data_IF_628762266533
#
_entry.id   IF_628762266533
#
_cell.length_a   1.000
_cell.length_b   1.000
_cell.length_c   1.000
_cell.angle_alpha   90.00
_cell.angle_beta   90.00
_cell.angle_gamma   90.00
#
_symmetry.space_group_name_H-M   'P 1'
#
loop_
_entity.id
_entity.type
_entity.pdbx_description
1 polymer ?
#
# COMPACT_ATOMS: atom_id res chain seq x y z
N UNK A 1 15.36 -29.91 -15.08
CA UNK A 1 14.53 -30.41 -13.47
C UNK A 1 14.53 -28.82 -13.23
N UNK A 2 13.23 -28.75 -13.01
CA UNK A 2 12.51 -27.46 -12.50
C UNK A 2 12.24 -27.64 -11.30
N UNK A 3 12.71 -27.15 -10.46
CA UNK A 3 12.10 -27.16 -9.09
C UNK A 3 10.70 -26.48 -8.71
N UNK A 4 9.82 -27.36 -8.82
CA UNK A 4 8.32 -26.35 -7.84
C UNK A 4 8.68 -26.82 -6.54
N UNK A 5 8.71 -25.44 -5.46
CA UNK A 5 9.17 -24.92 -5.00
C UNK A 5 7.61 -24.35 -3.88
N UNK A 6 6.92 -25.50 -3.49
CA UNK A 6 5.33 -25.65 -2.93
C UNK A 6 4.67 -24.23 -2.59
N UNK A 7 3.68 -23.96 -3.83
CA UNK A 7 2.72 -23.00 -2.86
C UNK A 7 1.37 -23.96 -2.32
N UNK A 8 2.08 -23.54 -0.61
CA UNK A 8 1.33 -24.69 0.31
C UNK A 8 -0.01 -24.34 0.59
N UNK A 9 -0.94 -25.30 -0.26
CA UNK A 9 -2.65 -25.18 0.06
C UNK A 9 -2.85 -26.08 1.06
N UNK A 10 -3.40 -25.05 2.32
CA UNK A 10 -3.66 -25.93 3.28
C UNK A 10 -5.12 -25.91 3.18
N UNK A 11 -5.64 -26.60 2.40
CA UNK A 11 -7.00 -27.57 2.91
C UNK A 11 -7.62 -28.05 3.95
N UNK A 12 -7.69 -27.85 4.87
CA UNK A 12 -8.26 -27.89 6.17
C UNK A 12 -9.85 -28.23 6.91
N UNK A 13 -10.04 -29.38 6.65
CA UNK A 13 -11.42 -29.65 7.00
C UNK A 13 -12.49 -29.08 8.43
N UNK A 14 -13.05 -28.64 8.76
CA UNK A 14 -13.26 -28.03 10.24
C UNK A 14 -14.11 -29.64 11.06
N UNK A 15 -13.52 -28.98 12.06
CA UNK A 15 -14.74 -29.37 13.48
C UNK A 15 -13.81 -28.73 14.57
N UNK A 16 -15.01 -27.60 14.79
CA UNK A 16 -15.62 -27.09 16.54
C UNK A 16 -14.18 -26.92 17.80
N UNK A 17 -14.01 -26.04 18.22
CA UNK A 17 -14.36 -25.39 19.39
C UNK A 17 -14.18 -24.26 19.58
N UNK A 18 -15.13 -23.25 20.36
CA UNK A 18 -15.19 -22.14 20.74
C UNK A 18 -14.28 -21.77 22.17
N UNK A 19 -13.46 -20.98 22.04
CA UNK A 19 -13.13 -20.10 23.41
C UNK A 19 -11.97 -18.72 23.05
N UNK A 20 -12.34 -17.94 23.32
CA UNK A 20 -11.69 -16.82 23.72
C UNK A 20 -9.92 -17.12 23.42
N UNK A 21 -9.45 -15.74 22.77
CA UNK A 21 -8.54 -15.34 22.56
C UNK A 21 -7.29 -15.17 21.11
N UNK A 22 -7.82 -13.96 20.58
CA UNK A 22 -7.29 -13.60 19.44
C UNK A 22 -5.93 -13.21 19.55
N UNK A 23 -4.89 -14.50 19.20
CA UNK A 23 -3.48 -14.61 18.81
C UNK A 23 -3.55 -14.43 17.41
N UNK A 24 -2.88 -13.70 17.10
CA UNK A 24 -2.29 -13.58 15.62
C UNK A 24 -0.87 -14.46 15.94
N UNK A 25 -1.42 -15.65 14.60
CA UNK A 25 -1.02 -16.74 14.67
C UNK A 25 0.46 -16.16 14.08
N UNK A 26 1.63 -16.54 14.81
CA UNK A 26 3.25 -15.82 14.22
C UNK A 26 3.76 -17.01 13.30
N UNK A 27 2.71 -17.30 12.35
CA UNK A 27 3.57 -18.18 10.93
C UNK A 27 3.58 -17.93 9.62
N UNK A 28 3.87 -16.62 9.81
CA UNK A 28 3.63 -16.41 8.59
C UNK A 28 5.23 -14.74 8.08
N UNK A 29 6.12 -15.39 8.42
CA UNK A 29 7.23 -14.98 8.64
C UNK A 29 8.29 -15.22 7.91
N UNK A 30 7.85 -16.16 6.83
CA UNK A 30 8.80 -16.47 5.52
C UNK A 30 8.81 -15.02 4.75
N UNK A 31 10.14 -14.63 4.99
CA UNK A 31 10.69 -13.47 3.88
C UNK A 31 9.57 -13.15 2.15
N UNK A 32 9.55 -12.06 1.90
CA UNK A 32 8.81 -12.42 0.81
C UNK A 32 9.89 -12.31 -0.29
N UNK A 33 10.31 -13.65 -1.43
CA UNK A 33 10.67 -14.09 -2.44
C UNK A 33 10.23 -13.16 -3.47
N UNK A 34 10.40 -11.88 -3.46
CA UNK A 34 9.71 -10.95 -4.76
C UNK A 34 10.49 -11.91 -5.87
N UNK A 35 9.63 -11.58 -7.26
CA UNK A 35 10.00 -12.07 -8.60
C UNK A 35 10.46 -11.30 -8.98
N UNK A 36 11.38 -11.78 -10.08
CA UNK A 36 12.32 -10.93 -10.78
C UNK A 36 11.83 -10.15 -11.61
N UNK A 37 10.43 -10.05 -12.33
CA UNK A 37 9.87 -9.03 -13.35
C UNK A 37 8.84 -9.11 -13.04
N UNK A 38 8.14 -8.10 -12.27
CA UNK A 38 6.82 -7.84 -12.19
C UNK A 38 5.92 -6.89 -13.57
N UNK A 39 4.95 -7.78 -13.94
CA UNK A 39 4.24 -6.92 -14.85
C UNK A 39 3.01 -5.63 -14.38
N UNK A 40 3.49 -5.51 -13.12
CA UNK A 40 2.46 -4.74 -12.18
C UNK A 40 3.56 -2.85 -11.98
N UNK A 41 2.84 -2.02 -12.67
CA UNK A 41 3.11 -0.77 -12.45
C UNK A 41 3.11 -0.18 -11.11
N UNK A 42 4.07 0.40 -10.38
CA UNK A 42 4.31 0.94 -9.37
C UNK A 42 3.09 2.18 -9.29
N UNK A 43 2.75 2.72 -8.35
CA UNK A 43 2.32 3.86 -7.44
C UNK A 43 2.62 5.32 -7.45
N UNK A 44 2.50 6.21 -8.52
CA UNK A 44 3.01 7.62 -7.57
C UNK A 44 1.66 8.05 -7.02
N UNK A 45 2.22 8.95 -6.11
CA UNK A 45 0.74 9.04 -4.73
C UNK A 45 1.46 10.69 -4.32
N UNK A 46 0.36 11.39 -4.55
CA UNK A 46 0.56 12.94 -3.77
C UNK A 46 -0.57 12.68 -2.98
N UNK A 47 -0.01 12.86 -1.77
CA UNK A 47 -1.16 13.01 -0.64
C UNK A 47 -1.41 14.28 -0.10
N UNK A 48 -2.67 14.67 -0.03
CA UNK A 48 -3.10 15.75 0.69
C UNK A 48 -3.86 15.50 1.89
N UNK A 49 -3.57 16.46 3.06
CA UNK A 49 -4.21 16.40 4.22
C UNK A 49 -5.30 17.73 4.34
N UNK A 50 -6.65 17.12 4.64
CA UNK A 50 -7.71 17.89 4.82
C UNK A 50 -7.86 18.83 5.63
N UNK A 51 -6.72 18.48 7.06
CA UNK A 51 -7.36 18.71 8.40
C UNK A 51 -6.57 19.58 8.78
N UNK A 52 -5.65 19.95 8.48
CA UNK A 52 -4.52 20.23 9.32
C UNK A 52 -4.06 21.69 9.03
N UNK A 53 -3.45 22.51 9.43
CA UNK A 53 -3.14 24.32 9.44
C UNK A 53 -1.74 24.03 9.02
N UNK A 54 -1.07 25.05 8.11
CA UNK A 54 0.22 24.86 7.13
C UNK A 54 1.47 24.91 8.02
N UNK A 55 2.31 24.48 7.40
CA UNK A 55 2.86 24.09 6.02
C UNK A 55 3.26 24.10 4.66
N UNK A 56 2.58 22.46 5.45
CA UNK A 56 2.79 21.03 4.11
C UNK A 56 2.01 20.08 4.06
N UNK A 57 0.72 20.55 3.43
CA UNK A 57 -0.56 19.95 3.06
C UNK A 57 -0.51 18.56 2.53
N UNK A 58 0.75 19.08 1.23
CA UNK A 58 1.11 17.85 0.82
C UNK A 58 2.37 16.93 0.41
N UNK A 59 2.68 15.97 -0.27
CA UNK A 59 3.76 15.62 -0.29
C UNK A 59 3.37 14.13 -1.28
N UNK A 60 4.59 13.89 -1.46
CA UNK A 60 5.10 12.42 -2.85
C UNK A 60 5.30 11.09 -2.15
N UNK A 61 4.55 10.37 -2.58
CA UNK A 61 5.19 9.01 -1.80
C UNK A 61 4.75 7.69 -3.16
N UNK A 62 5.71 6.80 -2.97
CA UNK A 62 5.79 6.08 -3.99
C UNK A 62 5.72 4.63 -3.58
N UNK A 63 4.71 4.17 -4.07
CA UNK A 63 4.77 2.05 -4.05
C UNK A 63 5.13 1.42 -4.90
N UNK A 64 5.77 0.72 -4.61
CA UNK A 64 6.36 -0.31 -5.48
C UNK A 64 5.35 -1.90 -5.14
N UNK A 65 5.06 -2.49 -5.80
CA UNK A 65 4.58 -4.19 -5.69
C UNK A 65 5.46 -4.78 -5.77
N UNK A 66 5.57 -5.55 -4.12
CA UNK A 66 5.98 -7.14 -4.30
C UNK A 66 5.29 -7.66 -4.59
N UNK A 67 5.39 -8.90 -5.81
CA UNK A 67 4.93 -9.81 -6.04
C UNK A 67 5.78 -11.70 -5.22
N UNK A 68 4.30 -12.26 -4.84
CA UNK A 68 4.48 -13.19 -4.64
C UNK A 68 3.53 -14.30 -4.83
N UNK A 69 4.07 -15.55 -4.80
CA UNK A 69 3.06 -17.12 -5.57
C UNK A 69 2.85 -16.61 -6.42
N UNK A 70 3.77 -16.64 -8.09
CA UNK A 70 3.79 -16.71 -8.85
C UNK A 70 2.46 -15.43 -9.21
N UNK A 71 2.25 -14.20 -8.10
CA UNK A 71 1.58 -12.74 -8.70
C UNK A 71 0.34 -13.19 -7.94
N UNK A 72 -0.34 -14.47 -7.20
CA UNK A 72 -1.03 -14.08 -6.85
C UNK A 72 -1.23 -13.44 -5.22
N UNK A 73 -0.13 -13.11 -4.82
CA UNK A 73 0.15 -12.33 -3.16
C UNK A 73 0.60 -10.80 -3.82
N UNK A 74 -0.03 -10.09 -3.39
CA UNK A 74 0.97 -8.76 -3.04
C UNK A 74 1.24 -7.97 -2.48
N UNK A 75 2.53 -7.41 -2.09
CA UNK A 75 2.88 -6.48 -0.80
C UNK A 75 3.56 -5.67 -1.43
N UNK A 76 2.70 -3.78 -1.06
CA UNK A 76 3.50 -2.82 -1.64
C UNK A 76 4.54 -2.42 -0.34
N UNK A 77 6.06 -2.40 -1.02
CA UNK A 77 6.68 -1.78 -0.35
C UNK A 77 6.64 -0.03 -0.70
N UNK A 78 6.66 0.59 0.18
CA UNK A 78 6.69 2.23 0.02
C UNK A 78 7.64 2.74 0.28
N UNK A 79 8.12 4.03 0.18
CA UNK A 79 8.75 5.49 0.68
C UNK A 79 7.68 6.41 0.36
N UNK A 80 8.10 7.80 1.35
CA UNK A 80 7.63 8.71 1.31
C UNK A 80 8.66 10.12 1.92
N UNK A 81 8.44 10.85 1.29
CA UNK A 81 9.81 12.11 1.32
C UNK A 81 9.04 13.32 2.17
N UNK A 82 9.10 13.84 3.29
CA UNK A 82 8.82 14.78 4.12
C UNK A 82 9.49 15.73 4.07
N UNK A 83 9.40 16.63 3.13
CA UNK A 83 10.78 18.42 2.97
C UNK A 83 10.01 19.24 2.27
N UNK A 84 10.36 20.63 2.53
CA UNK A 84 10.19 21.68 1.77
C UNK A 84 10.85 21.65 0.37
N UNK A 85 9.85 21.34 -0.82
CA UNK A 85 9.97 21.43 -2.18
C UNK A 85 9.85 22.78 -2.39
N UNK A 86 9.77 23.49 -2.53
CA UNK A 86 10.70 24.84 -2.08
C UNK A 86 11.94 25.62 -2.09
N UNK A 87 12.59 24.87 -0.76
CA UNK A 87 14.34 25.69 -0.77
C UNK A 87 15.13 24.67 -1.77
N UNK A 88 16.05 26.14 -2.22
CA UNK A 88 17.01 25.48 -2.99
C UNK A 88 17.80 24.41 -2.05
N UNK A 89 18.21 23.05 -2.61
CA UNK A 89 18.98 22.13 -1.94
C UNK A 89 19.88 22.03 -1.18
N UNK A 90 20.88 23.64 -0.95
CA UNK A 90 22.01 23.74 -0.53
C UNK A 90 21.10 24.30 1.30
N UNK A 91 20.01 24.60 1.32
CA UNK A 91 19.48 24.99 2.41
C UNK A 91 17.93 23.72 2.68
N UNK A 92 17.99 22.65 2.26
CA UNK A 92 16.96 21.51 2.74
C UNK A 92 17.46 21.18 3.85
N UNK A 93 16.82 21.23 4.70
CA UNK A 93 16.80 20.41 6.44
C UNK A 93 16.28 18.81 6.14
N UNK A 94 17.01 18.08 6.93
CA UNK A 94 17.00 16.84 6.30
C UNK A 94 15.32 16.54 6.39
N UNK A 95 15.14 15.34 5.01
CA UNK A 95 14.50 14.82 4.50
C UNK A 95 13.93 14.03 6.08
N UNK A 96 12.63 13.99 6.40
CA UNK A 96 12.25 12.91 7.13
C UNK A 96 11.50 11.88 6.19
N UNK A 97 11.58 10.64 5.70
CA UNK A 97 11.86 9.31 5.07
C UNK A 97 11.14 8.45 6.20
N UNK A 98 9.66 8.26 5.44
CA UNK A 98 9.19 6.84 5.64
C UNK A 98 9.64 5.99 4.96
N UNK A 99 10.04 4.48 5.56
CA UNK A 99 10.34 3.96 4.57
C UNK A 99 9.37 2.59 4.83
N UNK A 100 8.40 1.55 4.07
CA UNK A 100 8.31 -0.07 4.64
C UNK A 100 8.64 -0.62 3.67
N UNK A 101 9.68 -1.24 3.84
CA UNK A 101 10.24 -3.19 3.11
C UNK A 101 9.35 -4.42 3.24
N UNK A 102 9.23 -5.21 3.33
CA UNK A 102 8.81 -6.42 2.93
C UNK A 102 7.67 -6.59 4.17
N UNK A 103 7.18 -5.08 4.30
CA UNK A 103 6.29 -5.00 5.77
C UNK A 103 6.52 -4.90 6.77
N UNK A 104 7.76 -4.41 7.05
CA UNK A 104 8.60 -3.31 8.07
C UNK A 104 8.70 -2.35 7.98
N UNK A 105 8.22 -1.04 8.96
CA UNK A 105 8.15 0.29 9.01
C UNK A 105 9.02 1.03 9.45
N UNK A 106 9.88 1.82 9.06
CA UNK A 106 11.00 3.11 9.80
C UNK A 106 10.30 4.32 9.12
N UNK A 107 10.63 5.11 10.72
CA UNK A 107 10.75 6.70 10.26
C UNK A 107 12.66 6.65 10.11
N UNK A 108 13.10 7.47 9.30
CA UNK A 108 14.46 7.86 9.34
C UNK A 108 14.23 9.69 9.26
N UNK A 109 14.59 10.17 10.69
CA UNK A 109 15.05 11.92 10.57
C UNK A 109 16.06 12.06 9.93
N UNK A 110 16.88 11.85 9.84
CA UNK A 110 18.50 12.07 10.05
C UNK A 110 19.75 10.68 9.28
N UNK A 111 19.14 9.62 8.73
CA UNK A 111 20.81 8.64 8.33
C UNK A 111 20.95 7.27 8.91
N UNK A 112 21.89 7.03 8.55
CA UNK A 112 22.07 5.32 7.47
C UNK A 112 21.80 3.97 8.73
N UNK A 113 21.56 4.70 9.95
CA UNK A 113 21.55 3.16 10.78
C UNK A 113 19.76 2.85 11.41
N UNK A 114 19.36 1.94 11.63
CA UNK A 114 17.53 1.62 11.93
C UNK A 114 16.74 2.85 12.59
N UNK A 115 16.48 3.66 11.95
CA UNK A 115 15.50 4.59 12.39
C UNK A 115 14.06 4.27 13.35
N UNK A 116 13.78 5.06 14.07
CA UNK A 116 12.44 4.01 15.33
C UNK A 116 11.30 3.68 14.24
N UNK A 117 11.50 1.99 14.87
CA UNK A 117 10.04 1.76 14.43
C UNK A 117 8.94 2.14 14.34
N UNK A 118 8.30 2.16 13.17
CA UNK A 118 7.22 3.02 13.32
C UNK A 118 5.86 1.80 13.57
N UNK A 119 5.53 2.04 14.60
CA UNK A 119 3.95 1.80 14.80
C UNK A 119 3.09 2.49 13.90
N UNK A 120 2.18 1.58 13.02
CA UNK A 120 1.21 2.38 11.85
C UNK A 120 0.23 2.98 12.71
N UNK A 121 0.19 4.40 12.12
CA UNK A 121 -0.83 5.44 11.99
C UNK A 121 -0.98 6.13 13.37
N UNK A 122 0.66 6.36 14.05
CA UNK A 122 0.16 7.33 15.37
C UNK A 122 1.59 8.14 15.29
N UNK A 123 1.62 8.99 13.93
CA UNK A 123 2.86 9.75 14.49
C UNK A 123 2.42 11.38 14.27
N UNK A 124 3.35 12.45 14.32
CA UNK A 124 3.56 13.49 13.42
C UNK A 124 3.11 13.60 11.95
N UNK A 125 3.55 12.64 11.29
CA UNK A 125 2.87 12.60 9.71
C UNK A 125 2.23 11.43 9.15
N UNK A 126 0.63 12.24 8.84
CA UNK A 126 -0.35 11.46 8.37
C UNK A 126 0.03 10.83 6.92
N UNK A 127 0.82 9.39 7.28
CA UNK A 127 1.45 8.41 5.81
C UNK A 127 -0.16 7.43 5.35
N UNK A 128 -0.74 7.62 4.33
CA UNK A 128 -1.75 6.45 4.86
C UNK A 128 -1.51 5.77 4.50
N UNK A 129 -2.49 4.55 5.17
CA UNK A 129 -2.05 2.91 5.09
C UNK A 129 -2.18 2.47 4.04
N UNK A 130 -1.50 2.36 2.81
CA UNK A 130 -1.27 2.19 1.92
C UNK A 130 -1.59 0.78 1.20
N UNK A 131 -0.86 -0.55 2.53
CA UNK A 131 -1.16 -1.88 2.44
C UNK A 131 -2.90 -2.20 2.86
N UNK A 132 -2.88 -1.30 3.78
CA UNK A 132 -4.71 -1.46 4.05
C UNK A 132 -5.51 -1.33 3.14
N UNK A 133 -5.44 0.28 2.20
CA UNK A 133 -6.05 0.28 0.84
C UNK A 133 -5.90 -0.69 0.20
N UNK A 134 -4.43 -1.08 -0.28
CA UNK A 134 -4.92 -2.10 -1.20
C UNK A 134 -5.50 -3.36 -0.75
N UNK A 135 -5.32 -3.98 0.53
CA UNK A 135 -6.24 -4.55 0.84
C UNK A 135 -7.63 -4.81 0.48
N UNK A 136 -8.73 -3.44 0.92
CA UNK A 136 -9.71 -3.48 0.88
C UNK A 136 -9.76 -2.73 -0.53
N UNK A 137 -8.92 -2.43 -1.43
CA UNK A 137 -8.96 -2.86 -2.76
C UNK A 137 -9.62 -3.93 -3.20
N UNK A 138 -8.44 -4.63 -2.99
CA UNK A 138 -8.78 -6.83 -3.45
C UNK A 138 -10.08 -6.82 -2.57
N UNK A 139 -10.73 -6.72 -2.28
CA UNK A 139 -11.94 -7.13 -1.57
C UNK A 139 -13.14 -6.37 -2.56
N UNK A 140 -13.18 -5.26 -3.23
CA UNK A 140 -14.15 -4.60 -3.97
C UNK A 140 -14.80 -5.74 -4.63
N UNK A 141 -15.92 -5.99 -4.87
CA UNK A 141 -17.34 -6.31 -5.49
C UNK A 141 -17.52 -5.69 -6.20
N UNK A 142 -18.05 -6.06 -7.37
CA UNK A 142 -18.44 -5.49 -8.85
C UNK A 142 -19.90 -4.87 -8.01
N UNK A 143 -19.86 -3.75 -7.16
CA UNK A 143 -21.57 -2.87 -6.90
C UNK A 143 -20.97 -1.61 -7.24
N UNK A 144 -21.40 -1.50 -8.25
CA UNK A 144 -20.91 0.05 -8.88
C UNK A 144 -22.14 0.91 -8.41
N UNK A 145 -21.67 1.76 -7.38
CA UNK A 145 -21.99 2.97 -6.90
C UNK A 145 -22.88 4.09 -7.35
N UNK A 146 -23.61 4.33 -7.33
CA UNK A 146 -24.26 5.33 -8.28
C UNK A 146 -23.30 6.68 -8.92
N UNK A 147 -23.21 6.86 -9.94
CA UNK A 147 -22.83 8.52 -10.34
C UNK A 147 -22.42 9.50 -9.01
N UNK A 148 -21.43 9.86 -8.60
CA UNK A 148 -20.96 11.10 -7.75
C UNK A 148 -20.99 12.05 -9.26
N UNK A 149 -21.50 13.64 -9.03
CA UNK A 149 -21.20 14.57 -9.49
C UNK A 149 -19.45 14.79 -9.67
N UNK A 150 -18.56 14.25 -8.76
CA UNK A 150 -17.30 14.56 -8.53
C UNK A 150 -16.84 13.43 -9.66
N UNK A 151 -16.89 11.86 -9.42
CA UNK A 151 -16.60 10.72 -10.24
C UNK A 151 -17.27 10.74 -11.35
N UNK A 152 -16.32 11.11 -12.48
CA UNK A 152 -17.39 10.54 -14.27
C UNK A 152 -16.54 9.50 -14.41
N UNK A 153 -15.80 8.60 -13.55
CA UNK A 153 -15.80 6.70 -13.77
C UNK A 153 -16.70 6.38 -12.93
N UNK A 154 -16.09 4.93 -12.76
CA UNK A 154 -16.32 3.92 -11.76
C UNK A 154 -16.02 4.26 -10.47
N UNK A 155 -16.77 4.32 -9.49
CA UNK A 155 -16.63 4.48 -7.82
C UNK A 155 -17.18 3.58 -7.01
N UNK A 156 -16.04 2.93 -6.16
CA UNK A 156 -16.13 2.02 -5.30
C UNK A 156 -16.03 3.23 -4.04
N UNK A 157 -16.30 2.04 -2.63
CA UNK A 157 -16.84 2.07 -1.50
C UNK A 157 -15.51 1.25 -0.93
N UNK A 158 -14.66 1.54 -0.08
CA UNK A 158 -13.75 0.87 0.84
C UNK A 158 -13.48 0.99 2.19
N UNK A 159 -13.00 0.47 3.39
CA UNK A 159 -12.73 0.72 4.28
C UNK A 159 -11.24 -0.43 4.50
N UNK A 160 -10.78 0.71 5.48
CA UNK A 160 -9.04 0.37 5.62
C UNK A 160 -9.01 0.69 7.00
N UNK A 161 -8.51 -0.07 7.97
CA UNK A 161 -8.24 0.50 9.27
C UNK A 161 -9.43 0.96 9.74
N UNK A 162 -10.36 1.10 9.71
CA UNK A 162 -11.69 1.35 10.25
C UNK A 162 -12.10 2.41 9.53
N UNK A 163 -11.16 3.25 8.72
CA UNK A 163 -12.08 4.68 8.10
C UNK A 163 -12.12 4.28 6.76
N UNK A 164 -13.14 4.75 6.26
CA UNK A 164 -13.50 4.72 5.21
C UNK A 164 -12.89 5.44 3.98
N UNK A 165 -13.07 5.06 2.64
CA UNK A 165 -12.50 5.75 1.31
C UNK A 165 -13.73 5.34 0.37
N UNK A 166 -13.77 6.59 -0.41
CA UNK A 166 -14.41 6.69 -1.95
C UNK A 166 -13.08 6.69 -2.81
N UNK A 167 -13.19 5.60 -3.55
CA UNK A 167 -12.51 5.42 -5.10
C UNK A 167 -13.13 5.75 -6.47
N UNK A 168 -12.83 6.61 -6.44
CA UNK A 168 -13.11 6.89 -8.62
C UNK A 168 -11.91 6.67 -9.26
N UNK A 169 -11.95 5.87 -10.41
CA UNK A 169 -11.72 5.74 -11.51
C UNK A 169 -11.21 7.08 -12.46
N UNK A 170 -10.36 8.24 -12.36
CA UNK A 170 -10.36 9.18 -12.38
C UNK A 170 -9.94 9.78 -14.51
N UNK A 171 -8.75 8.59 -14.52
CA UNK A 171 -8.41 8.48 -16.29
C UNK A 171 -8.12 6.73 -16.10
N UNK A 172 -9.23 6.13 -16.85
CA UNK A 172 -8.93 4.49 -16.79
C UNK A 172 -7.54 3.77 -17.36
N UNK A 173 -7.20 3.67 -16.60
CA UNK A 173 -5.69 2.82 -17.27
C UNK A 173 -4.62 3.57 -17.11
N UNK A 174 -4.20 4.81 -15.87
CA UNK A 174 -3.86 6.06 -15.93
C UNK A 174 -3.45 6.59 -14.13
N UNK A 175 -5.01 6.63 -13.66
CA UNK A 175 -5.18 7.13 -12.67
C UNK A 175 -6.60 6.54 -11.96
N UNK A 176 -6.68 6.90 -10.68
CA UNK A 176 -7.71 7.00 -9.71
C UNK A 176 -7.64 7.49 -9.31
N UNK A 177 -8.37 8.40 -7.88
CA UNK A 177 -8.51 9.32 -6.64
C UNK A 177 -9.01 8.54 -5.77
N UNK A 178 -8.57 8.63 -4.66
CA UNK A 178 -9.18 8.25 -3.37
C UNK A 178 -9.27 8.97 -2.15
N UNK A 179 -10.65 9.29 -1.93
CA UNK A 179 -10.76 10.25 -0.78
C UNK A 179 -11.11 9.83 0.37
N UNK A 180 -10.97 10.28 1.54
CA UNK A 180 -11.26 9.63 3.20
C UNK A 180 -11.77 11.25 3.75
N UNK A 181 -11.98 11.30 5.17
CA UNK A 181 -12.60 12.59 5.90
C UNK A 181 -10.89 13.47 5.95
N UNK A 182 -10.05 12.45 5.84
CA UNK A 182 -8.93 14.00 6.31
C UNK A 182 -7.59 13.53 5.12
N UNK A 183 -7.81 12.84 4.34
CA UNK A 183 -7.00 12.67 3.21
C UNK A 183 -7.65 12.62 1.83
N UNK A 184 -6.62 13.00 0.88
CA UNK A 184 -7.02 12.92 -0.24
C UNK A 184 -5.87 12.47 -1.34
N UNK A 185 -5.86 10.90 -2.10
CA UNK A 185 -4.91 10.43 -2.46
C UNK A 185 -4.82 10.56 -4.28
N UNK A 186 -3.89 11.10 -4.42
CA UNK A 186 -4.03 11.30 -6.39
C UNK A 186 -2.97 10.38 -6.64
N UNK A 187 -3.49 9.22 -7.52
CA UNK A 187 -2.74 7.85 -7.60
C UNK A 187 -2.72 7.46 -8.82
N UNK A 188 -1.74 8.23 -9.73
CA UNK A 188 -0.62 7.54 -11.46
C UNK A 188 -0.26 6.69 -10.93
N UNK A 189 -0.22 5.27 -11.95
CA UNK A 189 0.47 4.49 -12.18
C UNK A 189 1.71 4.67 -13.17
N UNK A 190 2.89 4.09 -12.37
CA UNK A 190 3.93 4.53 -12.55
C UNK A 190 5.33 3.37 -13.21
N UNK A 191 5.86 3.32 -14.45
CA UNK A 191 6.24 2.09 -15.11
C UNK A 191 7.64 1.96 -14.21
N UNK A 192 8.31 3.26 -13.79
CA UNK A 192 9.31 2.78 -12.49
C UNK A 192 9.29 3.81 -11.44
N UNK A 193 8.98 2.85 -10.37
CA UNK A 193 8.96 3.57 -8.67
C UNK A 193 10.15 2.39 -7.65
N UNK A 194 11.52 2.97 -7.47
CA UNK A 194 11.89 2.97 -6.91
C UNK A 194 11.82 3.18 -5.13
N UNK A 195 11.61 2.09 -4.10
CA UNK A 195 11.57 2.14 -3.17
C UNK A 195 12.77 1.61 -2.65
N UNK A 196 13.84 1.81 -1.59
CA UNK A 196 14.77 2.12 -1.38
C UNK A 196 14.66 0.96 0.18
N UNK A 197 15.46 -0.34 0.26
CA UNK A 197 15.01 -1.35 1.40
C UNK A 197 15.02 -0.44 3.04
N UNK A 198 15.07 -0.56 3.51
CA UNK A 198 15.28 -0.34 5.09
C UNK A 198 16.07 -1.72 5.86
N UNK A 199 16.06 -3.00 5.06
CA UNK A 199 16.56 -3.98 5.63
C UNK A 199 15.24 -4.64 6.15
N UNK A 200 14.56 -4.83 6.11
CA UNK A 200 13.19 -5.63 6.18
C UNK A 200 13.17 -5.94 8.35
N UNK A 201 13.06 -7.30 8.19
CA UNK A 201 13.22 -8.06 9.08
C UNK A 201 14.24 -7.35 9.85
N UNK A 202 15.41 -7.29 9.48
CA UNK A 202 16.89 -6.83 10.13
C UNK A 202 17.12 -5.40 10.75
N UNK A 203 15.68 -4.89 10.61
CA UNK A 203 15.66 -3.48 11.21
C UNK A 203 15.57 -3.89 12.54
N UNK A 204 15.10 -4.63 13.42
CA UNK A 204 13.95 -5.24 14.47
C UNK A 204 13.03 -4.58 14.50
N UNK A 205 12.33 -4.05 14.10
CA UNK A 205 10.90 -3.97 13.69
C UNK A 205 10.08 -4.82 14.18
N UNK A 206 8.89 -4.62 14.07
CA UNK A 206 7.41 -5.47 13.81
C UNK A 206 7.37 -4.83 12.63
N UNK A 207 6.78 -6.52 11.88
CA UNK A 207 5.84 -6.51 10.55
C UNK A 207 4.74 -6.12 10.57
N UNK A 208 4.22 -5.15 9.98
CA UNK A 208 2.92 -4.21 10.27
C UNK A 208 2.25 -4.37 9.10
N UNK A 209 2.89 -5.17 7.60
CA UNK A 209 1.79 -5.43 6.52
C UNK A 209 2.36 -6.62 5.68
N UNK A 210 1.36 -7.67 5.94
CA UNK A 210 1.68 -8.99 5.05
C UNK A 210 1.08 -9.14 3.49
N UNK A 211 1.57 -10.00 2.83
CA UNK A 211 0.94 -9.92 1.26
C UNK A 211 -0.56 -10.20 1.16
N UNK A 212 -1.19 -10.11 0.39
CA UNK A 212 -2.44 -9.97 -0.04
C UNK A 212 -3.24 -11.00 -1.13
N UNK A 213 -3.78 -11.83 -1.04
CA UNK A 213 -4.41 -12.25 -1.84
C UNK A 213 -4.67 -11.43 -3.44
N UNK A 214 -4.37 -11.75 -4.58
CA UNK A 214 -4.73 -10.71 -5.69
C UNK A 214 -6.03 -10.86 -6.59
N UNK A 215 -6.63 -10.06 -6.31
CA UNK A 215 -8.31 -10.38 -6.71
C UNK A 215 -8.90 -9.58 -8.15
N UNK A 216 -9.31 -9.89 -9.51
CA UNK A 216 -9.12 -9.18 -10.68
C UNK A 216 -9.42 -7.94 -11.01
N UNK A 217 -10.67 -7.46 -9.50
CA UNK A 217 -11.22 -5.90 -10.03
C UNK A 217 -10.30 -5.21 -9.02
N UNK A 218 -9.39 -6.02 -8.07
CA UNK A 218 -8.22 -5.14 -7.13
C UNK A 218 -7.44 -5.18 -7.95
N UNK A 219 -6.75 -6.27 -9.00
CA UNK A 219 -5.62 -5.87 -9.72
C UNK A 219 -5.58 -4.56 -10.67
N UNK A 220 -7.17 -4.48 -11.62
CA UNK A 220 -7.45 -3.43 -12.26
C UNK A 220 -7.12 -2.74 -11.65
N UNK A 221 -7.65 -2.26 -10.42
CA UNK A 221 -7.78 -0.68 -10.01
C UNK A 221 -6.36 -0.13 -9.40
N UNK A 222 -5.46 -1.44 -9.27
CA UNK A 222 -4.02 -1.18 -8.71
C UNK A 222 -2.72 -1.38 -9.69
N UNK A 223 -3.50 -1.02 -11.03
CA UNK A 223 -2.52 -1.45 -12.11
C UNK A 223 -3.21 -0.75 -13.48
N UNK A 224 -4.45 0.06 -13.72
CA UNK A 224 -5.04 0.40 -14.68
C UNK A 224 -5.39 -0.55 -15.42
N UNK A 225 -4.85 -1.99 -15.71
CA UNK A 225 -4.97 -2.96 -16.51
C UNK A 225 -6.48 -3.36 -16.43
N UNK A 226 -7.74 -3.72 -17.49
CA UNK A 226 -9.23 -3.99 -17.78
C UNK A 226 -9.20 -5.34 -16.92
N UNK A 227 -10.02 -4.70 -16.61
CA UNK A 227 -10.72 -6.42 -15.32
C UNK A 227 -11.24 -6.98 -16.54
N UNK A 228 -10.58 -8.68 -16.49
CA UNK A 228 -10.99 -9.71 -16.60
C UNK A 228 -12.53 -9.74 -17.13
N UNK A 229 -13.34 -9.36 -16.20
CA UNK A 229 -14.42 -9.24 -16.27
C UNK A 229 -15.53 -8.59 -17.03
N UNK A 230 -14.37 -7.61 -17.88
CA UNK A 230 -14.98 -6.94 -18.74
C UNK A 230 -15.36 -7.50 -20.15
N UNK A 231 -14.88 -8.41 -20.62
CA UNK A 231 -14.61 -9.04 -21.53
C UNK A 231 -15.91 -10.33 -21.87
#
# INVERSE_FOLDING_TARGET
>A
MPSALLCLTVFYTALLSVLAGTSFDAAESQGIQAEPITPWRGLSIVVTLLSSAPPRNQYLLHAKPVLSCEGHKVLYDVNATFGDVYLPSIWAKPVTSYVQTDGFAVMDPDRPEPGGCLYPETGPYAVPPINAIARALMNVTDSTHAVSDTCTGKLYSITANDDSFSVCVTDPGRRITITGNDLLLDVSYADHVEVESNGGAATGCKQVSFPIPVTPIGKSLLTGSPSASAL
#
